data_IF_226776666672
#
_entry.id   IF_226776666672
#
_cell.length_a   1.000
_cell.length_b   1.000
_cell.length_c   1.000
_cell.angle_alpha   90.00
_cell.angle_beta   90.00
_cell.angle_gamma   90.00
#
_symmetry.space_group_name_H-M   'P 1'
#
loop_
_entity.id
_entity.type
_entity.pdbx_description
1 polymer ?
#
# COMPACT_ATOMS: atom_id res chain seq x y z
N UNK A 1 -5.33 -18.41 21.54
CA UNK A 1 -4.67 -18.03 20.20
C UNK A 1 -4.80 -19.67 19.93
N UNK A 2 -4.43 -19.68 18.49
CA UNK A 2 -4.49 -20.64 17.86
C UNK A 2 -5.66 -20.80 17.10
N UNK A 3 -6.56 -20.06 16.42
CA UNK A 3 -7.42 -19.87 15.79
C UNK A 3 -7.66 -19.89 14.27
N UNK A 4 -6.43 -19.71 13.92
CA UNK A 4 -5.92 -20.23 12.28
C UNK A 4 -5.42 -22.21 12.50
N UNK A 5 -4.76 -22.45 13.38
CA UNK A 5 -4.67 -24.16 13.94
C UNK A 5 -5.78 -24.93 13.94
N UNK A 6 -6.77 -24.39 14.61
CA UNK A 6 -7.94 -24.92 15.01
C UNK A 6 -8.81 -25.15 14.05
N UNK A 7 -8.77 -24.18 12.96
CA UNK A 7 -9.69 -24.32 11.46
C UNK A 7 -8.68 -24.88 10.40
N UNK A 8 -7.29 -25.59 10.40
CA UNK A 8 -7.06 -26.17 9.76
C UNK A 8 -6.35 -25.24 8.54
N UNK A 9 -6.24 -23.69 8.98
CA UNK A 9 -5.82 -22.86 8.07
C UNK A 9 -4.44 -22.05 8.30
N UNK A 10 -3.34 -22.41 7.24
CA UNK A 10 -1.97 -21.51 7.33
C UNK A 10 -2.47 -19.80 8.31
N UNK A 11 -1.57 -19.76 8.88
CA UNK A 11 -1.22 -18.24 9.66
C UNK A 11 -0.75 -17.24 8.69
N UNK A 12 -1.29 -16.06 8.23
CA UNK A 12 -1.31 -15.19 7.49
C UNK A 12 -0.03 -14.87 7.97
N UNK A 13 0.80 -14.29 6.74
CA UNK A 13 1.66 -13.54 6.93
C UNK A 13 1.51 -11.78 6.85
N UNK A 14 1.29 -11.39 7.32
CA UNK A 14 0.86 -9.47 7.51
C UNK A 14 1.61 -8.77 7.11
N UNK A 15 3.16 -9.42 7.11
CA UNK A 15 3.94 -8.44 6.42
C UNK A 15 4.15 -8.36 4.85
N UNK A 16 2.84 -9.28 4.07
CA UNK A 16 2.57 -8.77 2.76
C UNK A 16 1.29 -7.84 2.39
N UNK A 17 1.14 -7.36 4.03
CA UNK A 17 -0.12 -5.84 3.60
C UNK A 17 1.20 -4.66 3.87
N UNK A 18 2.41 -4.82 3.91
CA UNK A 18 2.99 -3.49 4.57
C UNK A 18 3.31 -2.44 3.62
N UNK A 19 2.78 -2.67 2.04
CA UNK A 19 3.25 -1.79 0.91
C UNK A 19 1.06 -1.03 0.90
N UNK A 20 0.32 -1.51 0.75
CA UNK A 20 -1.20 -0.99 1.64
C UNK A 20 -1.08 0.16 2.71
N UNK A 21 -0.34 -0.75 3.83
CA UNK A 21 -0.18 -0.07 5.18
C UNK A 21 0.75 1.16 5.14
N UNK A 22 2.02 1.37 4.16
CA UNK A 22 2.36 2.69 3.78
C UNK A 22 2.14 3.55 3.11
N UNK A 23 1.37 3.24 1.86
CA UNK A 23 0.36 3.94 1.10
C UNK A 23 -0.94 4.59 2.02
N UNK A 24 -1.79 4.00 2.53
CA UNK A 24 -2.63 4.61 3.46
C UNK A 24 -1.87 5.32 4.90
N UNK A 25 -1.20 5.00 5.13
CA UNK A 25 -0.75 5.79 6.31
C UNK A 25 -0.20 7.37 5.82
N UNK A 26 0.96 7.04 4.83
CA UNK A 26 1.16 8.33 4.42
C UNK A 26 0.34 9.58 3.40
N UNK A 27 -0.82 8.87 2.77
CA UNK A 27 -2.30 9.40 2.11
C UNK A 27 -3.26 10.01 2.78
N UNK A 28 -2.93 9.38 4.02
CA UNK A 28 -3.52 9.96 5.20
C UNK A 28 -3.17 10.68 6.55
N UNK A 29 -1.97 11.41 5.83
CA UNK A 29 -1.40 12.57 6.99
C UNK A 29 -1.23 11.99 8.19
N UNK A 30 -0.66 10.31 8.42
CA UNK A 30 -0.77 10.00 9.71
C UNK A 30 0.39 10.31 10.51
N UNK A 31 0.67 10.63 11.62
CA UNK A 31 2.19 11.00 12.59
C UNK A 31 2.68 9.84 12.40
N UNK A 32 3.87 9.88 11.53
CA UNK A 32 5.38 8.86 11.74
C UNK A 32 5.98 8.59 13.01
N UNK A 33 5.41 8.68 14.18
CA UNK A 33 5.42 8.04 15.01
C UNK A 33 6.55 6.89 15.20
N UNK A 34 7.13 6.45 16.22
CA UNK A 34 8.18 4.73 16.44
C UNK A 34 7.34 4.15 15.09
N UNK A 35 6.40 3.61 15.51
CA UNK A 35 5.60 2.54 15.08
C UNK A 35 5.71 2.59 13.54
N UNK A 36 4.75 3.54 13.35
CA UNK A 36 4.03 4.08 11.88
C UNK A 36 5.65 4.39 10.87
N UNK A 37 6.74 4.98 11.40
CA UNK A 37 7.91 4.88 10.75
C UNK A 37 8.28 3.55 10.36
N UNK A 38 8.30 2.81 11.00
CA UNK A 38 9.00 1.20 10.87
C UNK A 38 7.95 0.70 9.79
N UNK A 39 6.94 0.60 10.20
CA UNK A 39 5.65 0.24 9.22
C UNK A 39 6.06 0.72 7.50
N UNK A 40 6.00 2.15 7.50
CA UNK A 40 6.16 2.67 6.19
C UNK A 40 7.82 2.71 5.22
N UNK A 41 8.30 2.50 6.54
CA UNK A 41 9.81 2.13 6.36
C UNK A 41 9.90 0.43 5.55
N UNK A 42 9.60 -0.61 6.04
CA UNK A 42 9.47 -1.80 5.39
C UNK A 42 8.57 -1.92 4.35
N UNK A 43 7.31 -1.25 4.36
CA UNK A 43 6.91 -1.29 3.12
C UNK A 43 7.16 -0.48 2.04
N UNK A 44 7.68 0.38 2.07
CA UNK A 44 8.46 1.30 1.22
C UNK A 44 9.53 0.15 0.61
N UNK A 45 10.55 -0.39 1.58
CA UNK A 45 11.29 -1.46 0.74
C UNK A 45 10.66 -2.97 0.64
N UNK A 46 9.86 -2.78 0.58
CA UNK A 46 8.66 -4.24 -0.42
C UNK A 46 8.68 -3.58 -1.63
N UNK A 47 7.70 -2.18 -1.82
CA UNK A 47 7.33 -1.87 -2.90
C UNK A 47 8.99 -1.74 -3.77
N UNK A 48 10.19 -1.10 -3.31
CA UNK A 48 11.37 -0.98 -3.69
C UNK A 48 12.06 -2.49 -4.65
N UNK A 49 11.60 -4.06 -3.64
CA UNK A 49 11.89 -5.15 -3.88
C UNK A 49 11.10 -5.81 -5.06
N UNK A 50 10.17 -4.98 -5.70
CA UNK A 50 8.86 -5.35 -6.43
C UNK A 50 7.50 -6.40 -5.97
N UNK A 51 7.49 -6.29 -4.19
CA UNK A 51 6.80 -7.48 -3.80
C UNK A 51 5.31 -6.57 -2.97
N UNK A 52 4.59 -5.32 -4.36
CA UNK A 52 3.81 -5.04 -3.77
C UNK A 52 2.21 -5.36 -4.76
N UNK A 53 0.91 -4.52 -4.72
CA UNK A 53 0.07 -5.07 -5.13
C UNK A 53 0.03 -4.21 -6.68
N UNK A 54 -0.22 -4.77 -7.50
CA UNK A 54 -0.32 -4.76 -9.29
C UNK A 54 -1.47 -3.30 -9.20
N UNK A 55 -2.28 -2.60 -8.53
CA UNK A 55 -2.80 -1.41 -8.06
C UNK A 55 -1.78 -0.58 -7.47
N UNK A 56 -0.66 -0.69 -6.50
CA UNK A 56 0.14 0.17 -6.75
C UNK A 56 1.14 0.78 -7.45
N UNK A 57 1.73 -0.21 -8.08
CA UNK A 57 2.39 -0.36 -9.09
C UNK A 57 2.00 0.33 -10.41
N UNK A 58 0.63 -0.14 -11.19
CA UNK A 58 0.28 0.98 -12.02
C UNK A 58 -0.31 1.90 -10.81
N UNK A 59 -0.31 2.69 -10.27
CA UNK A 59 -0.34 4.08 -9.43
C UNK A 59 1.07 4.66 -9.91
N UNK A 60 2.48 3.88 -9.59
CA UNK A 60 3.71 4.12 -10.22
C UNK A 60 4.05 4.99 -11.38
N UNK A 61 3.20 3.62 -12.02
CA UNK A 61 3.33 3.80 -13.82
C UNK A 61 2.91 4.88 -14.66
N UNK A 62 1.92 5.71 -13.60
CA UNK A 62 0.67 6.46 -14.11
C UNK A 62 1.54 8.10 -13.68
N UNK A 63 2.35 7.69 -12.35
CA UNK A 63 3.01 8.78 -12.00
C UNK A 63 4.31 8.90 -12.47
N UNK A 64 4.83 8.05 -13.13
CA UNK A 64 5.81 8.09 -13.59
C UNK A 64 7.17 8.23 -12.38
N UNK A 65 6.84 7.26 -11.60
CA UNK A 65 8.24 7.32 -10.48
C UNK A 65 8.36 6.06 -10.37
N UNK A 66 10.35 5.74 -10.25
CA UNK A 66 10.69 4.31 -10.01
C UNK A 66 10.32 4.18 -8.96
N UNK A 67 10.06 2.98 -8.69
CA UNK A 67 9.90 1.66 -7.47
C UNK A 67 11.08 1.66 -6.52
N UNK A 68 11.92 1.36 -7.56
CA UNK A 68 13.35 1.24 -7.17
C UNK A 68 13.87 2.74 -5.73
N UNK A 69 13.01 3.70 -6.13
CA UNK A 69 13.44 5.28 -5.45
C UNK A 69 12.79 5.73 -5.05
N UNK A 70 11.63 5.00 -5.08
CA UNK A 70 10.42 5.43 -4.31
C UNK A 70 10.69 5.81 -2.32
N UNK A 71 10.45 6.98 -2.50
CA UNK A 71 10.09 7.92 -1.11
C UNK A 71 8.90 8.39 -0.36
N UNK A 72 8.65 8.37 1.13
CA UNK A 72 7.16 8.00 1.27
C UNK A 72 6.61 9.73 0.77
N UNK A 73 7.12 11.08 0.75
CA UNK A 73 6.47 11.92 -0.10
C UNK A 73 6.25 11.51 -1.15
N UNK A 74 6.75 10.32 -2.34
CA UNK A 74 6.17 9.94 -3.90
C UNK A 74 4.58 9.63 -3.40
N UNK A 75 4.92 8.72 -1.99
CA UNK A 75 3.70 7.77 -1.74
C UNK A 75 2.25 9.27 -1.34
N UNK A 76 2.32 10.19 -0.57
CA UNK A 76 1.44 10.71 -0.02
C UNK A 76 0.97 12.41 -1.44
N UNK A 77 2.21 12.55 -2.34
CA UNK A 77 1.73 13.59 -3.42
C UNK A 77 2.27 13.23 -4.51
N UNK A 78 2.38 11.78 -4.80
CA UNK A 78 1.91 11.54 -6.49
C UNK A 78 0.77 10.35 -6.26
N UNK A 79 1.33 9.48 -5.56
CA UNK A 79 -0.13 8.03 -5.31
C UNK A 79 -1.73 8.62 -4.60
N UNK A 80 -1.32 8.67 -3.15
CA UNK A 80 -2.35 9.35 -2.65
C UNK A 80 -3.35 10.44 -3.37
N UNK A 81 -2.86 11.67 -3.99
CA UNK A 81 -4.38 12.54 -4.94
C UNK A 81 -4.73 11.42 -6.07
N UNK A 82 -3.62 10.28 -6.57
CA UNK A 82 -4.64 9.67 -7.54
C UNK A 82 -5.48 9.17 -7.50
N UNK A 83 -5.15 8.19 -6.10
CA UNK A 83 -6.43 7.21 -5.61
C UNK A 83 -7.55 7.81 -4.66
N UNK A 84 -7.24 8.55 -4.43
CA UNK A 84 -8.18 9.66 -3.76
C UNK A 84 -9.43 10.50 -4.90
N UNK A 85 -9.07 10.88 -6.19
CA UNK A 85 -9.23 11.19 -7.67
C UNK A 85 -10.39 9.91 -7.85
N UNK A 86 -10.10 8.92 -8.07
CA UNK A 86 -10.59 7.59 -8.24
C UNK A 86 -12.20 7.63 -7.76
N UNK A 87 -11.57 7.64 -6.29
CA UNK A 87 -13.01 7.58 -5.21
C UNK A 87 -13.52 8.81 -5.31
N UNK A 88 -13.21 10.34 -5.71
CA UNK A 88 -14.30 10.73 -6.20
C UNK A 88 -14.99 11.59 -7.27
N UNK A 89 -14.72 10.77 -8.39
CA UNK A 89 -15.26 10.96 -10.06
C UNK A 89 -16.03 9.88 -10.33
N UNK A 90 -16.13 8.66 -9.40
CA UNK A 90 -16.92 7.49 -9.67
C UNK A 90 -17.48 6.73 -8.87
N UNK A 91 -16.41 6.32 -8.25
CA UNK A 91 -17.12 5.27 -6.59
C UNK A 91 -15.92 5.37 -5.68
N UNK A 92 -15.93 4.90 -5.05
CA UNK A 92 -15.03 5.01 -4.02
C UNK A 92 -14.64 3.39 -4.17
N UNK A 93 -15.56 2.63 -4.75
CA UNK A 93 -15.06 0.89 -4.85
C UNK A 93 -14.03 0.69 -6.16
N UNK A 94 -14.33 1.81 -6.80
CA UNK A 94 -12.94 1.70 -7.85
C UNK A 94 -11.39 1.99 -7.01
N UNK A 95 -11.28 2.48 -6.23
CA UNK A 95 -9.71 2.79 -5.54
C UNK A 95 -9.92 1.04 -4.76
N UNK A 96 -10.91 0.66 -4.28
CA UNK A 96 -10.55 -0.13 -3.47
C UNK A 96 -10.24 -1.72 -4.48
N UNK A 97 -10.85 -1.69 -5.23
CA UNK A 97 -11.08 -2.65 -6.45
C UNK A 97 -9.39 -2.53 -6.97
N UNK A 98 -8.66 -1.37 -7.48
CA UNK A 98 -7.46 -0.88 -7.93
C UNK A 98 -6.50 -1.77 -6.97
N UNK A 99 -6.44 -1.39 -5.69
CA UNK A 99 -5.89 -2.45 -4.25
C UNK A 99 -6.00 -3.67 -3.83
N UNK A 100 -6.86 -4.38 -4.56
CA UNK A 100 -6.87 -5.74 -4.69
C UNK A 100 -7.06 -6.53 -5.70
N UNK A 101 -6.67 -5.77 -6.50
CA UNK A 101 -6.51 -6.62 -8.08
C UNK A 101 -5.43 -7.23 -7.66
N UNK A 102 -5.53 -8.72 -8.53
CA UNK A 102 -4.49 -9.60 -8.42
C UNK A 102 -3.83 -9.95 -10.41
N UNK A 103 -4.27 -8.70 -11.16
CA UNK A 103 -3.51 -8.14 -12.18
C UNK A 103 -3.53 -6.47 -12.30
#
# INVERSE_FOLDING_TARGET
SGWFAQRALATPNLAELLDLVALGTVADVVPLDTNNRILVYQGLHRIRAGKCRPGIRALLEVAKRDARQLVASDLGFALGPRLNAAGRLDDMSVGVALLLSDD
#
